data_IF_493244244976
#
_entry.id   IF_493244244976
#
_cell.length_a   1.000
_cell.length_b   1.000
_cell.length_c   1.000
_cell.angle_alpha   90.00
_cell.angle_beta   90.00
_cell.angle_gamma   90.00
#
_symmetry.space_group_name_H-M   'P 1'
#
loop_
_entity.id
_entity.type
_entity.pdbx_description
1 polymer ?
#
# COMPACT_ATOMS: atom_id res chain seq x y z
N UNK A 1 2.81 -96.38 7.92
CA UNK A 1 1.06 -95.77 8.98
C UNK A 1 1.07 -94.48 9.43
N UNK A 2 -0.07 -93.92 8.13
CA UNK A 2 -0.15 -92.38 8.25
C UNK A 2 -0.62 -91.65 9.60
N UNK A 3 -0.38 -90.32 9.52
CA UNK A 3 -0.68 -89.51 10.65
C UNK A 3 -1.83 -89.03 10.53
N UNK A 4 -2.48 -89.19 11.79
CA UNK A 4 -4.36 -88.79 11.44
C UNK A 4 -4.42 -87.57 12.44
N UNK A 5 -4.73 -86.87 10.79
CA UNK A 5 -5.31 -85.82 11.16
C UNK A 5 -7.06 -85.41 12.03
N UNK A 6 -6.11 -84.45 12.77
CA UNK A 6 -7.24 -84.05 14.39
C UNK A 6 -8.30 -82.93 13.20
N UNK A 7 -9.59 -83.93 13.63
CA UNK A 7 -11.35 -83.68 12.87
C UNK A 7 -11.10 -81.91 13.22
N UNK A 8 -11.40 -80.74 12.36
CA UNK A 8 -11.88 -79.57 12.83
C UNK A 8 -12.72 -79.38 13.69
N UNK A 9 -13.62 -80.11 13.77
CA UNK A 9 -14.95 -79.62 15.56
C UNK A 9 -13.88 -79.42 16.62
N UNK A 10 -12.72 -79.92 16.58
CA UNK A 10 -11.98 -79.72 18.04
C UNK A 10 -11.49 -78.11 17.76
N UNK A 11 -10.92 -78.06 16.87
CA UNK A 11 -10.47 -76.60 16.94
C UNK A 11 -11.39 -75.35 17.29
N UNK A 12 -12.40 -75.80 16.72
CA UNK A 12 -13.57 -74.45 17.17
C UNK A 12 -14.20 -74.31 18.43
N UNK A 13 -13.99 -75.13 19.21
CA UNK A 13 -14.16 -75.44 20.74
C UNK A 13 -12.93 -74.70 21.37
N UNK A 14 -11.90 -74.51 20.90
CA UNK A 14 -10.84 -74.05 21.64
C UNK A 14 -10.72 -72.58 21.46
N UNK A 15 -10.94 -72.50 20.16
CA UNK A 15 -11.45 -70.82 19.81
C UNK A 15 -12.14 -70.03 20.61
N UNK A 16 -13.56 -70.34 20.56
CA UNK A 16 -14.60 -69.94 21.90
C UNK A 16 -13.75 -70.16 23.29
N UNK A 17 -13.62 -71.18 24.16
CA UNK A 17 -13.40 -71.02 25.38
C UNK A 17 -12.03 -70.18 25.41
N UNK A 18 -10.74 -69.65 24.44
CA UNK A 18 -9.89 -68.48 24.85
C UNK A 18 -10.49 -67.43 24.65
N UNK A 19 -11.20 -66.80 23.94
CA UNK A 19 -12.34 -66.22 23.51
C UNK A 19 -13.12 -65.23 24.64
N UNK A 20 -14.08 -66.48 25.65
CA UNK A 20 -14.32 -66.10 26.91
C UNK A 20 -13.37 -66.24 28.06
N UNK A 21 -11.98 -67.25 28.36
CA UNK A 21 -11.45 -67.06 29.10
C UNK A 21 -10.32 -65.43 29.44
N UNK A 22 -10.26 -64.61 27.75
CA UNK A 22 -9.72 -63.53 28.00
C UNK A 22 -10.29 -62.56 28.35
N UNK A 23 -11.98 -62.60 28.73
CA UNK A 23 -12.93 -61.71 29.67
C UNK A 23 -12.31 -61.97 31.05
N UNK A 24 -12.32 -63.37 31.20
CA UNK A 24 -12.44 -63.75 32.73
C UNK A 24 -10.61 -63.66 33.78
N UNK A 25 -9.89 -63.48 32.51
CA UNK A 25 -8.36 -62.92 32.90
C UNK A 25 -8.20 -62.37 32.25
N UNK A 26 -7.77 -60.84 32.37
CA UNK A 26 -6.85 -60.10 31.07
C UNK A 26 -5.49 -60.09 31.48
N UNK A 27 -4.93 -60.34 30.23
CA UNK A 27 -3.64 -60.62 30.23
C UNK A 27 -3.30 -59.63 30.65
N UNK A 28 -1.56 -59.46 30.94
CA UNK A 28 -0.85 -57.63 31.54
C UNK A 28 -0.12 -57.20 30.17
N UNK A 29 -0.69 -58.22 29.44
CA UNK A 29 0.32 -57.61 27.92
C UNK A 29 -0.57 -56.75 26.92
N UNK A 30 -2.02 -56.80 26.85
CA UNK A 30 -3.07 -55.74 26.28
C UNK A 30 -3.46 -54.46 26.92
N UNK A 31 -2.74 -54.74 27.84
CA UNK A 31 -2.65 -53.11 29.13
C UNK A 31 -1.86 -52.36 28.61
N UNK A 32 -0.67 -52.81 28.80
CA UNK A 32 1.12 -51.86 28.21
C UNK A 32 0.52 -50.90 26.92
N UNK A 33 0.00 -51.52 25.46
CA UNK A 33 -0.03 -51.33 24.72
C UNK A 33 -1.22 -50.03 24.26
N UNK A 34 -1.94 -50.23 25.37
CA UNK A 34 -3.15 -49.44 25.31
C UNK A 34 -2.62 -48.03 26.11
N UNK A 35 -1.79 -47.77 26.73
CA UNK A 35 -1.16 -46.69 27.88
C UNK A 35 -0.51 -45.77 27.23
N UNK A 36 0.52 -46.43 26.24
CA UNK A 36 1.52 -45.67 25.01
C UNK A 36 0.23 -44.70 23.63
N UNK A 37 -0.06 -45.81 23.39
CA UNK A 37 -1.26 -45.39 22.15
C UNK A 37 -2.13 -44.23 22.14
N UNK A 38 -2.74 -44.14 24.17
CA UNK A 38 -3.88 -43.51 24.72
C UNK A 38 -3.00 -42.21 25.26
N UNK A 39 -1.56 -42.48 25.34
CA UNK A 39 -1.07 -40.92 25.74
C UNK A 39 -0.33 -40.16 24.35
N UNK A 40 0.19 -41.23 23.60
CA UNK A 40 0.06 -40.75 22.53
C UNK A 40 -1.03 -39.57 21.63
N UNK A 41 -2.25 -40.57 22.09
CA UNK A 41 -3.66 -39.99 21.40
C UNK A 41 -4.22 -38.43 21.81
N UNK A 42 -4.02 -38.19 23.23
CA UNK A 42 -4.11 -37.45 24.09
C UNK A 42 -2.80 -36.43 24.01
N UNK A 43 -1.98 -36.62 23.36
CA UNK A 43 -0.81 -35.39 23.26
C UNK A 43 -1.24 -35.28 21.23
N UNK A 44 -1.94 -35.43 20.38
CA UNK A 44 -2.32 -35.40 19.55
C UNK A 44 -3.57 -34.59 19.60
N UNK A 45 -4.46 -35.05 20.25
CA UNK A 45 -5.61 -34.16 20.60
C UNK A 45 -5.32 -32.95 21.20
N UNK A 46 -4.48 -33.31 22.04
CA UNK A 46 -4.28 -31.99 23.22
C UNK A 46 -3.42 -30.59 21.94
N UNK A 47 -2.94 -31.05 20.94
CA UNK A 47 -1.92 -30.01 20.09
C UNK A 47 -2.30 -29.41 19.40
N UNK A 48 -3.96 -30.53 18.53
CA UNK A 48 -4.64 -29.73 17.68
C UNK A 48 -5.69 -28.63 18.44
N UNK A 49 -6.27 -29.25 19.65
CA UNK A 49 -6.84 -28.47 20.28
C UNK A 49 -6.22 -26.85 20.77
N UNK A 50 -4.63 -26.97 21.09
CA UNK A 50 -3.75 -25.81 21.47
C UNK A 50 -3.37 -24.85 19.72
N UNK A 51 -3.40 -25.50 18.85
CA UNK A 51 -3.21 -24.87 17.37
C UNK A 51 -4.75 -24.13 17.11
N UNK A 52 -5.81 -24.93 17.33
CA UNK A 52 -7.13 -24.03 16.87
C UNK A 52 -7.05 -23.01 18.02
N UNK A 53 -6.92 -22.71 19.20
CA UNK A 53 -6.88 -22.16 20.17
C UNK A 53 -6.10 -21.01 20.01
N UNK A 54 -5.05 -21.25 19.04
CA UNK A 54 -4.10 -20.05 18.94
C UNK A 54 -5.07 -19.18 17.46
N UNK A 55 -4.94 -20.23 16.77
CA UNK A 55 -5.70 -19.97 15.79
C UNK A 55 -6.61 -18.56 16.19
N UNK A 56 -7.77 -19.20 16.89
CA UNK A 56 -8.80 -18.23 17.30
C UNK A 56 -8.53 -17.14 17.75
N UNK A 57 -7.68 -17.46 18.78
CA UNK A 57 -7.30 -16.00 20.16
C UNK A 57 -6.30 -15.71 19.51
N UNK A 58 -5.45 -15.44 18.67
CA UNK A 58 -4.60 -14.78 17.89
C UNK A 58 -4.76 -14.36 16.65
N UNK A 59 -5.03 -15.37 15.84
CA UNK A 59 -4.93 -14.76 14.11
C UNK A 59 -6.33 -14.17 13.61
N UNK A 60 -7.13 -14.46 14.22
CA UNK A 60 -8.40 -14.00 14.06
C UNK A 60 -8.54 -12.21 14.62
N UNK A 61 -8.37 -11.92 15.73
CA UNK A 61 -8.44 -10.67 16.25
C UNK A 61 -7.12 -9.98 15.58
N UNK A 62 -5.97 -10.50 15.34
CA UNK A 62 -4.97 -9.51 14.61
C UNK A 62 -5.28 -9.28 13.55
N UNK A 63 -5.84 -10.10 12.56
CA UNK A 63 -6.38 -10.10 10.90
C UNK A 63 -7.23 -8.83 11.36
N UNK A 64 -8.19 -8.88 11.99
CA UNK A 64 -9.34 -7.74 12.03
C UNK A 64 -8.78 -6.40 12.73
N UNK A 65 -7.71 -6.37 13.70
CA UNK A 65 -7.34 -5.23 14.09
C UNK A 65 -6.02 -4.62 12.59
N UNK A 66 -5.69 -5.36 11.70
CA UNK A 66 -4.81 -4.61 10.35
C UNK A 66 -6.38 -4.12 9.57
N UNK A 67 -7.71 -4.94 9.14
CA UNK A 67 -8.16 -4.79 8.44
C UNK A 67 -9.52 -3.20 8.94
N UNK A 68 -9.39 -3.05 10.22
CA UNK A 68 -10.49 -2.35 10.83
C UNK A 68 -9.06 -0.69 10.81
N UNK A 69 -7.65 -0.97 11.25
CA UNK A 69 -7.17 0.04 11.48
C UNK A 69 -6.76 0.28 10.00
N UNK A 70 -6.76 -0.58 8.20
CA UNK A 70 -6.33 0.30 7.30
C UNK A 70 -8.14 1.19 6.44
N UNK A 71 -9.46 0.42 7.59
CA UNK A 71 -10.79 1.15 7.23
C UNK A 71 -10.56 2.64 8.01
N UNK A 72 -9.95 2.33 9.12
CA UNK A 72 -10.15 3.88 9.55
C UNK A 72 -9.17 4.96 9.40
N UNK A 73 -7.61 4.06 8.92
CA UNK A 73 -6.59 5.23 8.14
C UNK A 73 -7.32 6.19 6.67
N UNK A 74 -8.10 4.81 6.22
CA UNK A 74 -9.18 5.79 5.07
C UNK A 74 -9.84 6.50 5.28
N UNK A 75 -10.78 6.49 6.43
CA UNK A 75 -11.72 7.75 6.68
C UNK A 75 -11.38 8.47 6.96
N UNK A 76 -9.95 8.67 7.85
CA UNK A 76 -9.32 9.60 8.44
C UNK A 76 -8.63 10.16 7.71
N UNK A 77 -8.00 10.05 6.49
CA UNK A 77 -7.79 10.86 5.43
C UNK A 77 -8.77 11.48 4.36
N UNK A 78 -10.40 10.48 4.48
CA UNK A 78 -11.08 11.28 3.87
C UNK A 78 -11.45 12.11 4.69
N UNK A 79 -11.41 12.16 5.79
CA UNK A 79 -12.05 13.48 6.68
C UNK A 79 -11.01 14.52 6.85
N UNK A 80 -9.83 14.64 6.46
CA UNK A 80 -8.45 15.42 6.39
C UNK A 80 -8.98 16.70 5.46
N UNK A 81 -9.08 15.60 4.23
CA UNK A 81 -9.56 16.19 2.87
C UNK A 81 -10.33 16.83 2.90
N UNK A 82 -11.32 16.65 3.28
CA UNK A 82 -12.73 17.30 3.90
C UNK A 82 -12.65 19.00 4.64
N UNK A 83 -11.86 18.31 5.41
CA UNK A 83 -11.42 19.68 6.71
C UNK A 83 -10.85 20.63 5.74
N UNK A 84 -9.64 20.10 4.90
CA UNK A 84 -8.65 21.17 4.25
C UNK A 84 -9.31 22.27 3.69
N UNK A 85 -10.95 21.30 2.70
CA UNK A 85 -11.55 21.59 1.88
C UNK A 85 -12.41 22.79 1.94
N UNK A 86 -13.12 22.25 3.54
CA UNK A 86 -13.85 23.56 4.48
C UNK A 86 -13.05 24.69 4.87
N UNK A 87 -11.64 24.32 5.30
CA UNK A 87 -11.09 25.14 6.01
C UNK A 87 -10.61 26.51 4.42
N UNK A 88 -10.10 25.99 3.58
CA UNK A 88 -9.94 26.82 2.55
C UNK A 88 -11.22 27.47 1.85
N UNK A 89 -12.74 26.83 1.77
CA UNK A 89 -14.05 27.85 1.83
C UNK A 89 -14.54 28.66 2.90
N UNK A 90 -13.80 28.42 3.96
CA UNK A 90 -14.04 29.60 5.06
C UNK A 90 -13.17 30.77 4.49
N UNK A 91 -11.70 30.73 4.19
CA UNK A 91 -11.03 31.71 3.58
C UNK A 91 -11.17 32.28 2.99
N UNK A 92 -11.97 31.72 1.78
CA UNK A 92 -12.56 32.11 0.84
C UNK A 92 -13.78 33.18 1.03
N UNK A 93 -14.94 32.19 1.79
CA UNK A 93 -15.89 32.95 2.35
C UNK A 93 -15.36 34.42 2.95
N UNK A 94 -14.51 34.46 4.00
CA UNK A 94 -13.96 35.73 4.92
C UNK A 94 -13.40 36.90 4.05
N UNK A 95 -12.86 35.80 3.36
CA UNK A 95 -12.34 36.99 1.98
C UNK A 95 -13.31 37.69 1.07
N UNK A 96 -14.40 36.82 0.79
CA UNK A 96 -15.11 37.91 -0.28
C UNK A 96 -16.84 38.61 0.78
N UNK A 97 -15.91 38.43 2.24
CA UNK A 97 -17.34 39.04 3.14
C UNK A 97 -16.27 40.45 2.98
N UNK A 98 -15.22 40.94 2.94
CA UNK A 98 -15.22 42.29 3.11
C UNK A 98 -15.17 43.28 1.36
N UNK A 99 -15.47 43.96 1.64
CA UNK A 99 -16.05 45.20 0.97
C UNK A 99 -14.69 44.77 -0.35
N UNK A 100 -13.10 44.83 -0.19
CA UNK A 100 -12.13 44.57 -1.49
C UNK A 100 -11.84 43.06 -1.81
N UNK A 101 -12.32 42.19 -0.93
CA UNK A 101 -12.58 41.08 -1.92
C UNK A 101 -13.98 40.51 -2.30
N UNK A 102 -14.90 41.38 -2.42
CA UNK A 102 -16.00 41.32 -3.64
C UNK A 102 -15.35 41.92 -4.67
N UNK A 103 -14.51 43.21 -4.19
CA UNK A 103 -14.75 44.03 -5.42
C UNK A 103 -13.48 43.50 -6.21
N UNK A 104 -12.38 42.54 -5.93
CA UNK A 104 -11.02 41.73 -6.60
C UNK A 104 -11.63 40.30 -6.97
N UNK A 105 -12.70 39.91 -6.36
CA UNK A 105 -13.65 38.77 -6.90
C UNK A 105 -14.17 39.03 -8.30
N UNK A 106 -15.26 40.32 -8.26
CA UNK A 106 -15.72 40.99 -9.04
C UNK A 106 -14.81 40.81 -10.25
N UNK A 107 -14.20 41.67 -10.27
CA UNK A 107 -12.58 41.98 -11.49
C UNK A 107 -12.30 40.86 -11.37
N UNK A 108 -12.24 39.77 -11.23
CA UNK A 108 -11.14 38.46 -11.78
C UNK A 108 -12.47 37.06 -12.55
N UNK A 109 -13.24 36.67 -11.15
CA UNK A 109 -14.19 36.11 -11.76
C UNK A 109 -15.32 36.71 -12.56
N UNK A 110 -15.77 37.83 -13.49
CA UNK A 110 -16.80 38.31 -13.54
C UNK A 110 -15.93 39.56 -14.23
N UNK A 111 -15.11 39.45 -14.06
CA UNK A 111 -14.15 40.84 -15.00
C UNK A 111 -14.97 42.65 -14.87
N UNK A 112 -15.84 42.81 -13.70
CA UNK A 112 -16.13 43.70 -13.63
C UNK A 112 -14.95 45.00 -13.20
N UNK A 113 -15.42 46.15 -14.01
CA UNK A 113 -14.48 47.36 -13.59
C UNK A 113 -15.17 48.34 -12.89
N UNK A 114 -14.44 49.31 -12.27
CA UNK A 114 -15.17 50.48 -11.69
C UNK A 114 -15.81 51.48 -12.63
N UNK A 115 -16.78 52.27 -12.16
CA UNK A 115 -17.15 53.29 -12.93
C UNK A 115 -16.04 54.58 -13.33
N UNK A 116 -15.39 54.37 -14.40
CA UNK A 116 -14.29 55.34 -14.77
C UNK A 116 -12.57 54.52 -14.94
N UNK A 117 -13.05 53.43 -15.10
CA UNK A 117 -11.53 52.52 -14.97
C UNK A 117 -11.80 51.50 -16.19
N UNK A 118 -10.42 51.73 -17.11
CA UNK A 118 -10.87 50.86 -18.64
C UNK A 118 -9.91 49.18 -18.54
N UNK A 119 -10.69 48.94 -19.04
CA UNK A 119 -10.36 47.38 -19.03
C UNK A 119 -9.33 47.30 -20.07
N UNK A 120 -7.59 47.52 -19.70
CA UNK A 120 -6.70 47.12 -20.82
C UNK A 120 -6.46 45.34 -21.19
N UNK A 121 -6.69 44.98 -22.28
CA UNK A 121 -5.77 43.85 -22.24
C UNK A 121 -5.15 43.79 -23.04
N UNK A 122 -4.02 43.79 -22.05
CA UNK A 122 -2.19 43.55 -22.72
C UNK A 122 -1.81 41.91 -23.30
N UNK A 123 -1.99 42.16 -24.59
CA UNK A 123 -1.47 40.97 -25.13
C UNK A 123 0.48 40.82 -25.04
N UNK A 124 -0.05 39.39 -24.85
CA UNK A 124 2.09 38.75 -24.67
C UNK A 124 2.72 39.50 -25.82
N UNK A 125 3.53 40.77 -25.30
CA UNK A 125 4.84 41.25 -25.98
C UNK A 125 5.38 40.26 -26.54
N UNK A 126 5.15 41.06 -28.08
CA UNK A 126 5.80 39.82 -29.35
C UNK A 126 7.49 39.43 -28.53
N UNK A 127 7.89 38.42 -29.20
CA UNK A 127 9.32 37.79 -29.14
C UNK A 127 10.39 39.04 -29.74
N UNK A 128 11.20 39.90 -28.66
CA UNK A 128 12.03 40.84 -29.89
C UNK A 128 12.80 40.22 -30.51
N UNK A 129 13.32 40.71 -31.74
CA UNK A 129 14.47 39.98 -32.38
C UNK A 129 15.49 40.22 -31.80
N UNK A 130 16.31 38.61 -31.28
CA UNK A 130 17.09 38.71 -31.07
C UNK A 130 18.43 38.79 -31.67
N UNK A 131 18.22 39.25 -32.89
CA UNK A 131 19.07 38.92 -34.28
C UNK A 131 19.05 40.68 -34.48
N UNK A 132 20.63 41.21 -33.98
CA UNK A 132 21.08 42.25 -34.52
C UNK A 132 21.02 42.71 -36.27
N UNK A 133 20.25 43.74 -36.59
CA UNK A 133 20.08 43.90 -38.22
C UNK A 133 21.74 44.11 -38.64
N UNK A 134 21.69 43.33 -39.89
CA UNK A 134 23.08 43.49 -40.88
C UNK A 134 23.34 44.46 -41.39
N UNK A 135 23.46 45.71 -40.68
CA UNK A 135 24.23 47.33 -40.99
C UNK A 135 25.01 47.75 -40.11
N UNK A 136 25.78 48.39 -40.25
CA UNK A 136 26.64 49.57 -39.60
C UNK A 136 25.74 50.19 -38.50
N UNK A 137 26.26 50.09 -36.94
CA UNK A 137 27.57 49.23 -36.65
C UNK A 137 27.70 47.96 -35.98
N UNK A 138 26.38 47.40 -36.04
CA UNK A 138 26.33 46.20 -35.22
C UNK A 138 26.88 45.08 -36.23
N UNK A 139 27.30 45.26 -37.60
CA UNK A 139 28.04 43.98 -37.90
C UNK A 139 29.24 43.83 -37.31
N UNK A 140 29.78 44.91 -36.54
CA UNK A 140 31.40 44.94 -35.96
C UNK A 140 30.73 44.23 -34.82
N UNK A 141 29.89 44.45 -34.35
CA UNK A 141 29.42 43.72 -32.80
C UNK A 141 29.29 42.20 -32.84
N UNK A 142 28.80 41.63 -34.07
CA UNK A 142 28.37 40.19 -34.44
C UNK A 142 29.53 39.61 -34.32
N UNK A 143 30.32 40.58 -35.23
CA UNK A 143 31.56 39.69 -35.78
C UNK A 143 32.50 39.61 -34.10
N UNK A 144 32.81 40.83 -33.28
CA UNK A 144 33.63 40.36 -32.33
C UNK A 144 32.87 39.12 -31.40
N UNK A 145 31.54 39.09 -31.14
CA UNK A 145 30.58 38.10 -30.24
C UNK A 145 31.42 36.90 -30.67
N UNK A 146 31.05 36.69 -32.08
CA UNK A 146 31.30 35.73 -33.00
C UNK A 146 32.59 34.94 -32.23
N UNK A 147 33.77 35.74 -33.04
CA UNK A 147 35.46 35.42 -32.38
C UNK A 147 35.15 34.67 -30.64
N UNK A 148 34.67 35.93 -30.19
CA UNK A 148 35.04 35.51 -28.53
C UNK A 148 34.39 34.50 -27.94
N UNK A 149 32.66 33.66 -28.93
CA UNK A 149 32.20 32.24 -28.88
C UNK A 149 33.01 31.44 -29.29
N UNK A 150 34.01 31.59 -30.77
CA UNK A 150 34.34 30.51 -31.19
C UNK A 150 35.77 30.03 -29.99
N UNK A 151 36.40 31.48 -29.97
CA UNK A 151 37.88 31.63 -28.71
C UNK A 151 37.75 30.80 -27.14
N UNK A 152 36.37 30.94 -27.02
CA UNK A 152 35.84 29.87 -25.31
C UNK A 152 35.13 28.94 -25.93
N UNK A 153 34.97 28.49 -26.83
CA UNK A 153 34.58 26.95 -27.64
C UNK A 153 36.09 26.39 -27.37
N UNK A 154 37.16 26.61 -27.86
CA UNK A 154 38.22 26.03 -28.09
C UNK A 154 39.15 26.17 -26.97
N UNK A 155 39.24 27.06 -25.84
CA UNK A 155 39.42 27.19 -24.72
C UNK A 155 39.01 26.22 -23.31
N UNK A 156 38.24 25.24 -23.57
CA UNK A 156 37.52 24.85 -22.97
C UNK A 156 36.89 24.91 -20.92
N UNK A 157 37.32 27.34 -21.41
CA UNK A 157 36.90 27.16 -20.03
C UNK A 157 35.62 28.12 -20.09
N UNK A 158 34.42 27.55 -18.97
CA UNK A 158 33.48 27.88 -19.13
C UNK A 158 33.49 29.06 -18.32
N UNK A 159 32.86 30.30 -19.24
CA UNK A 159 31.75 31.54 -18.88
C UNK A 159 30.83 30.94 -19.91
N UNK A 160 29.36 30.45 -18.98
CA UNK A 160 28.18 30.55 -19.62
C UNK A 160 27.96 31.37 -20.08
N UNK A 161 27.35 31.62 -21.72
CA UNK A 161 26.91 32.20 -22.39
C UNK A 161 25.34 32.82 -21.70
N UNK A 162 25.44 33.36 -21.02
CA UNK A 162 24.01 34.22 -20.31
C UNK A 162 22.62 33.42 -20.28
N UNK A 163 22.50 32.63 -19.35
CA UNK A 163 20.91 31.88 -19.61
C UNK A 163 19.83 32.89 -19.85
N UNK A 164 19.03 32.81 -20.52
CA UNK A 164 18.02 33.30 -20.24
C UNK A 164 17.35 34.45 -19.44
#
# INVERSE_FOLDING_TARGET
>A
MAPRTKTTVTRAKERTRDLTRSVVRPTPEDAQFKHVAIKWSIRLVGTAFAVAAMLTFIVIPVRDYRTQSKALAAKTSEFEALADANEQLQEEVNALSTPEGIRNAARTLLGYVLPGEQRLALTKMPALPTELPQAWPYTMVTDIVRVRAEVAAASGNALSPLAP
#
